data_IF_713511131218
#
_entry.id   IF_713511131218
#
_cell.length_a   1.000
_cell.length_b   1.000
_cell.length_c   1.000
_cell.angle_alpha   90.00
_cell.angle_beta   90.00
_cell.angle_gamma   90.00
#
_symmetry.space_group_name_H-M   'P 1'
#
loop_
_entity.id
_entity.type
_entity.pdbx_description
1 polymer ?
#
# COMPACT_ATOMS: atom_id res chain seq x y z
N UNK A 1 8.19 42.78 3.42
CA UNK A 1 7.42 43.90 2.59
C UNK A 1 6.40 42.78 3.69
N UNK A 2 5.79 43.33 4.54
CA UNK A 2 4.67 43.91 4.82
C UNK A 2 3.41 43.42 4.88
N UNK A 3 2.98 43.11 5.79
CA UNK A 3 2.12 43.42 6.80
C UNK A 3 1.20 42.60 7.99
N UNK A 4 1.33 42.53 9.35
CA UNK A 4 0.81 42.72 10.52
C UNK A 4 -0.81 43.16 9.96
N UNK A 5 -1.40 43.06 10.84
CA UNK A 5 -2.66 43.76 11.46
C UNK A 5 -3.84 42.41 12.32
N UNK A 6 -3.43 42.77 13.36
CA UNK A 6 -3.53 43.93 14.34
C UNK A 6 -5.01 43.74 15.55
N UNK A 7 -5.37 43.15 16.31
CA UNK A 7 -6.03 44.25 17.59
C UNK A 7 -7.74 44.48 17.17
N UNK A 8 -8.47 44.10 17.99
CA UNK A 8 -8.91 45.51 18.49
C UNK A 8 -10.13 43.97 20.02
N UNK A 9 -9.21 44.93 21.49
CA UNK A 9 -9.61 44.45 22.48
C UNK A 9 -10.96 45.92 22.77
N UNK A 10 -11.98 45.61 23.31
CA UNK A 10 -12.33 47.17 23.99
C UNK A 10 -13.51 46.37 25.15
N UNK A 11 -13.02 46.39 26.08
CA UNK A 11 -13.90 46.45 27.33
C UNK A 11 -15.30 47.95 27.16
N UNK A 12 -16.00 48.04 27.93
CA UNK A 12 -16.86 49.18 28.65
C UNK A 12 -17.80 48.82 29.57
N UNK A 13 -17.52 48.53 30.82
CA UNK A 13 -17.90 49.47 31.70
C UNK A 13 -19.52 49.56 32.35
N UNK A 14 -19.53 49.41 33.53
CA UNK A 14 -20.37 49.25 34.77
C UNK A 14 -21.56 50.29 34.35
N UNK A 15 -22.84 49.96 34.58
CA UNK A 15 -24.02 50.96 35.38
C UNK A 15 -24.45 50.12 36.76
N UNK A 16 -24.06 51.01 37.75
CA UNK A 16 -24.61 51.05 39.09
C UNK A 16 -26.18 52.16 38.98
N UNK A 17 -26.64 51.26 39.75
CA UNK A 17 -28.00 52.52 39.52
C UNK A 17 -28.73 52.15 40.95
N UNK A 18 -28.63 52.45 42.19
CA UNK A 18 -29.15 52.44 43.82
C UNK A 18 -31.01 52.89 43.00
N UNK A 19 -32.22 52.70 44.26
CA UNK A 19 -33.37 52.99 44.54
C UNK A 19 -33.84 52.15 45.36
N UNK A 20 -34.07 52.35 46.70
CA UNK A 20 -34.94 52.55 47.48
C UNK A 20 -36.20 51.63 47.59
N UNK A 21 -36.37 51.06 48.89
CA UNK A 21 -37.56 50.23 49.51
C UNK A 21 -38.53 50.97 49.48
N UNK A 22 -39.63 50.94 49.81
CA UNK A 22 -40.37 50.74 51.17
C UNK A 22 -41.37 49.29 51.21
N UNK A 23 -40.95 48.93 52.78
CA UNK A 23 -42.07 48.65 53.39
C UNK A 23 -43.42 47.78 53.04
N UNK A 24 -44.18 46.57 53.21
CA UNK A 24 -45.71 46.51 53.10
C UNK A 24 -45.42 44.98 53.67
N UNK A 25 -46.20 44.74 54.89
CA UNK A 25 -46.48 43.71 55.37
C UNK A 25 -47.35 42.86 55.67
N UNK A 26 -47.28 41.35 55.61
CA UNK A 26 -47.80 40.62 56.10
C UNK A 26 -48.79 39.52 55.18
N UNK A 27 -49.31 38.38 55.50
CA UNK A 27 -48.73 36.69 55.71
C UNK A 27 -49.41 36.37 54.75
N UNK A 28 -49.44 35.16 54.40
CA UNK A 28 -50.65 33.89 54.46
C UNK A 28 -49.73 32.58 53.44
N UNK A 29 -49.71 31.40 53.86
CA UNK A 29 -50.00 30.42 53.47
C UNK A 29 -48.85 29.57 52.88
N UNK A 30 -48.43 28.88 53.65
CA UNK A 30 -47.44 27.85 53.43
C UNK A 30 -48.64 26.83 52.30
N UNK A 31 -47.55 26.94 50.96
CA UNK A 31 -48.18 26.09 49.95
C UNK A 31 -47.14 25.16 49.38
N UNK A 32 -47.04 24.61 50.74
CA UNK A 32 -45.82 23.32 50.58
C UNK A 32 -45.57 22.88 49.44
N UNK A 33 -45.27 23.41 47.84
CA UNK A 33 -45.11 22.78 47.16
C UNK A 33 -44.24 21.62 47.04
N UNK A 34 -44.43 20.50 47.34
CA UNK A 34 -43.79 19.09 47.47
C UNK A 34 -43.20 19.20 45.84
N UNK A 35 -42.21 19.74 45.58
CA UNK A 35 -42.03 19.26 44.49
C UNK A 35 -41.90 18.17 43.94
N UNK A 36 -42.42 17.32 43.48
CA UNK A 36 -42.13 15.62 43.10
C UNK A 36 -41.27 15.78 42.41
N UNK A 37 -39.81 15.58 42.78
CA UNK A 37 -38.62 15.01 42.30
C UNK A 37 -39.33 13.54 41.61
N UNK A 38 -39.90 13.78 40.20
CA UNK A 38 -39.71 12.71 39.74
C UNK A 38 -38.36 12.45 39.60
N UNK A 39 -38.47 10.79 39.56
CA UNK A 39 -37.57 10.19 40.12
C UNK A 39 -36.45 10.09 38.48
N UNK A 40 -35.91 10.43 37.83
CA UNK A 40 -35.04 11.03 36.61
C UNK A 40 -34.18 10.09 36.56
N UNK A 41 -33.91 8.78 37.48
CA UNK A 41 -32.99 8.29 37.49
C UNK A 41 -32.93 6.84 36.81
N UNK A 42 -34.23 6.53 35.86
CA UNK A 42 -34.41 5.80 35.36
C UNK A 42 -34.04 6.26 33.42
N UNK A 43 -34.64 7.57 33.25
CA UNK A 43 -33.89 7.81 31.69
C UNK A 43 -32.74 8.05 31.84
N UNK A 44 -31.67 8.33 32.60
CA UNK A 44 -30.30 8.87 32.29
C UNK A 44 -29.90 7.37 31.93
N UNK A 45 -30.33 6.28 32.71
CA UNK A 45 -29.62 4.96 32.10
C UNK A 45 -30.43 4.84 31.07
N UNK A 46 -31.81 4.61 30.58
CA UNK A 46 -31.99 4.16 29.10
C UNK A 46 -31.34 5.16 27.90
N UNK A 47 -31.37 6.42 28.12
CA UNK A 47 -30.66 7.36 27.72
C UNK A 47 -28.90 6.70 27.42
N UNK A 48 -28.09 6.58 28.27
CA UNK A 48 -26.96 5.37 28.25
C UNK A 48 -26.81 4.41 27.51
N UNK A 49 -28.09 3.47 27.44
CA UNK A 49 -27.56 2.12 26.83
C UNK A 49 -28.00 2.80 25.43
N UNK A 50 -29.17 3.80 24.88
CA UNK A 50 -28.82 4.28 23.87
C UNK A 50 -28.20 4.30 22.87
N UNK A 51 -27.46 5.85 23.77
CA UNK A 51 -26.01 5.74 23.32
C UNK A 51 -24.80 5.27 23.22
N UNK A 52 -24.87 4.13 24.19
CA UNK A 52 -23.92 2.86 23.33
C UNK A 52 -24.21 2.16 23.14
N UNK A 53 -25.71 2.08 22.62
CA UNK A 53 -25.69 1.34 21.30
C UNK A 53 -25.33 2.10 19.96
N UNK A 54 -26.29 3.05 19.95
CA UNK A 54 -24.98 4.12 18.84
C UNK A 54 -24.00 3.89 18.71
N UNK A 55 -23.55 4.50 19.50
CA UNK A 55 -21.67 4.18 19.46
C UNK A 55 -21.42 2.80 19.11
N UNK A 56 -21.67 1.67 19.68
CA UNK A 56 -21.13 0.15 19.16
C UNK A 56 -21.66 0.31 17.54
N UNK A 57 -22.67 0.49 16.83
CA UNK A 57 -23.39 0.60 15.61
C UNK A 57 -22.44 1.47 14.64
N UNK A 58 -21.97 2.47 14.81
CA UNK A 58 -21.22 3.32 14.40
C UNK A 58 -19.66 2.49 14.42
N UNK A 59 -19.14 1.88 15.33
CA UNK A 59 -17.78 1.07 15.46
C UNK A 59 -18.01 0.52 14.41
N UNK A 60 -19.14 -0.43 14.14
CA UNK A 60 -19.28 -1.51 13.12
C UNK A 60 -18.99 -0.88 11.87
N UNK A 61 -19.46 0.03 11.62
CA UNK A 61 -19.50 0.76 10.18
C UNK A 61 -17.93 1.20 9.91
N UNK A 62 -17.34 1.96 10.51
CA UNK A 62 -16.17 2.16 10.32
C UNK A 62 -15.01 1.47 10.20
N UNK A 63 -15.22 0.29 10.74
CA UNK A 63 -14.28 -1.11 11.11
C UNK A 63 -13.63 -1.50 9.83
N UNK A 64 -14.35 -1.72 8.50
CA UNK A 64 -14.08 -2.50 7.40
C UNK A 64 -13.07 -1.43 6.50
N UNK A 65 -13.79 0.07 6.92
CA UNK A 65 -13.33 0.97 6.28
C UNK A 65 -11.70 1.64 6.26
N UNK A 66 -11.46 1.18 8.10
CA UNK A 66 -9.62 0.80 8.37
C UNK A 66 -9.18 0.18 8.27
N UNK A 67 -9.95 -1.03 7.75
CA UNK A 67 -8.77 -2.40 7.34
C UNK A 67 -8.71 -2.04 5.96
N UNK A 68 -9.54 -1.64 4.90
CA UNK A 68 -9.08 -1.44 3.70
C UNK A 68 -7.90 -0.57 3.57
N UNK A 69 -8.11 0.29 4.49
CA UNK A 69 -7.35 1.95 4.36
C UNK A 69 -6.10 1.21 4.68
N UNK A 70 -5.72 0.35 5.28
CA UNK A 70 -4.88 0.00 6.05
C UNK A 70 -3.88 -1.25 4.85
N UNK A 71 -4.83 -1.95 4.16
CA UNK A 71 -3.99 -2.70 3.30
C UNK A 71 -4.05 -1.82 2.22
N UNK A 72 -4.45 -0.65 1.38
CA UNK A 72 -4.39 -0.15 0.70
C UNK A 72 -2.92 0.71 0.83
N UNK A 73 -2.53 1.46 1.96
CA UNK A 73 -0.86 1.83 2.53
C UNK A 73 0.03 0.57 1.97
N UNK A 74 -0.08 -0.72 2.76
CA UNK A 74 0.92 -1.82 2.56
C UNK A 74 1.27 -2.08 1.09
N UNK A 75 -0.64 -2.54 0.21
CA UNK A 75 -0.44 -2.48 -0.74
C UNK A 75 0.84 -1.31 -2.12
N UNK A 76 0.43 -0.15 -1.66
CA UNK A 76 1.29 1.28 -2.12
C UNK A 76 2.65 0.85 -1.72
N UNK A 77 3.27 0.88 -0.53
CA UNK A 77 4.80 0.16 -0.23
C UNK A 77 5.40 -0.91 -0.72
N UNK A 78 4.19 -2.30 -0.76
CA UNK A 78 5.17 -3.12 -1.88
C UNK A 78 5.03 -2.40 -3.58
N UNK A 79 4.35 -2.03 -3.96
CA UNK A 79 4.56 -1.48 -4.64
C UNK A 79 6.06 -0.33 -5.36
N UNK A 80 6.37 0.43 -4.18
CA UNK A 80 7.09 1.03 -4.36
C UNK A 80 8.61 0.63 -3.76
N UNK A 81 8.21 -0.15 -3.21
CA UNK A 81 9.34 -1.23 -2.51
C UNK A 81 9.65 -2.50 -3.86
N UNK A 82 9.00 -3.02 -4.33
CA UNK A 82 8.91 -3.80 -5.20
C UNK A 82 9.35 -3.15 -6.86
N UNK A 83 9.36 -1.96 -7.01
CA UNK A 83 9.85 -0.77 -8.31
C UNK A 83 11.43 -0.31 -7.49
N UNK A 84 11.78 -0.32 -6.80
CA UNK A 84 12.99 0.01 -6.04
C UNK A 84 13.97 -1.46 -6.41
N UNK A 85 13.45 -2.66 -6.19
CA UNK A 85 14.56 -3.62 -6.61
C UNK A 85 14.55 -4.11 -7.74
N UNK A 86 13.39 -3.72 -8.94
CA UNK A 86 13.54 -4.06 -10.42
C UNK A 86 14.33 -2.62 -10.61
N UNK A 87 14.41 -1.50 -9.61
CA UNK A 87 15.87 -0.37 -10.05
C UNK A 87 16.93 -1.40 -9.96
N UNK A 88 17.02 -1.93 -8.87
CA UNK A 88 18.18 -2.31 -8.55
C UNK A 88 18.71 -3.27 -9.16
N UNK A 89 17.92 -4.07 -10.15
CA UNK A 89 18.33 -5.28 -11.10
C UNK A 89 18.82 -4.60 -12.11
N UNK A 90 18.24 -3.71 -12.38
CA UNK A 90 18.35 -2.98 -13.66
C UNK A 90 19.70 -2.33 -13.50
N UNK A 91 20.01 -1.38 -12.65
CA UNK A 91 21.43 -1.37 -12.29
C UNK A 91 22.75 -2.29 -12.41
N UNK A 92 22.38 -3.55 -11.74
CA UNK A 92 23.03 -4.30 -11.44
C UNK A 92 23.19 -5.24 -12.94
N UNK A 93 22.33 -5.53 -13.57
CA UNK A 93 22.13 -6.22 -14.77
C UNK A 93 23.77 -5.18 -15.89
N UNK A 94 23.34 -4.06 -16.30
CA UNK A 94 24.02 -3.18 -16.87
C UNK A 94 25.42 -3.22 -16.19
N UNK A 95 25.79 -3.00 -15.02
CA UNK A 95 27.37 -3.01 -14.55
C UNK A 95 27.70 -4.64 -14.93
N UNK A 96 27.39 -5.48 -14.26
CA UNK A 96 27.44 -6.73 -14.82
C UNK A 96 27.74 -7.26 -16.54
N UNK A 97 26.59 -6.97 -17.18
CA UNK A 97 26.77 -6.74 -18.79
C UNK A 97 28.28 -5.82 -19.46
N UNK A 98 28.18 -4.81 -18.30
CA UNK A 98 29.65 -3.63 -19.23
C UNK A 98 31.02 -4.65 -18.89
N UNK A 99 30.95 -4.96 -17.61
CA UNK A 99 32.17 -5.94 -16.88
C UNK A 99 32.55 -7.35 -17.23
N UNK A 100 31.54 -8.22 -17.57
CA UNK A 100 31.90 -9.45 -18.18
C UNK A 100 31.41 -9.72 -19.09
N UNK A 101 30.97 -8.83 -20.35
CA UNK A 101 31.17 -8.92 -21.78
C UNK A 101 30.22 -9.95 -22.04
N UNK A 102 29.22 -10.41 -20.89
CA UNK A 102 27.93 -11.28 -21.05
C UNK A 102 26.83 -10.45 -21.02
N UNK A 103 25.96 -10.86 -21.81
CA UNK A 103 24.48 -10.45 -22.10
C UNK A 103 23.60 -11.80 -21.52
N UNK A 104 22.32 -11.41 -21.13
CA UNK A 104 21.45 -12.69 -20.80
C UNK A 104 21.48 -13.14 -19.13
N UNK A 105 21.30 -14.38 -18.72
CA UNK A 105 20.47 -14.59 -18.02
C UNK A 105 22.09 -14.76 -16.63
N UNK A 106 22.93 -14.77 -17.56
CA UNK A 106 23.99 -14.68 -16.51
C UNK A 106 24.62 -13.46 -15.88
N UNK A 107 24.15 -12.23 -16.51
CA UNK A 107 24.29 -11.08 -15.87
C UNK A 107 23.04 -10.49 -14.73
N UNK A 108 21.89 -11.77 -14.63
CA UNK A 108 21.04 -11.29 -13.26
C UNK A 108 21.69 -11.33 -12.19
N UNK A 109 21.39 -10.86 -10.58
CA UNK A 109 21.45 -11.05 -9.85
C UNK A 109 20.89 -12.67 -9.54
N UNK A 110 21.63 -13.37 -8.62
CA UNK A 110 20.90 -14.91 -7.67
C UNK A 110 20.47 -14.95 -6.40
N UNK A 111 21.25 -13.54 -5.73
CA UNK A 111 20.28 -13.25 -4.09
C UNK A 111 19.81 -12.07 -3.73
N UNK A 112 19.19 -11.79 -3.54
CA UNK A 112 18.77 -10.09 -2.79
C UNK A 112 20.25 -9.77 -2.34
N UNK A 113 21.09 -10.44 -1.73
CA UNK A 113 22.45 -9.84 -0.81
C UNK A 113 23.34 -9.12 -2.06
N UNK A 114 23.18 -9.69 -3.40
CA UNK A 114 24.01 -9.39 -4.39
C UNK A 114 23.45 -8.14 -4.41
N UNK A 115 22.24 -7.52 -4.61
CA UNK A 115 21.58 -6.34 -4.48
C UNK A 115 21.97 -5.18 -3.33
N UNK A 116 21.97 -5.70 -1.98
CA UNK A 116 22.10 -4.92 -1.05
C UNK A 116 23.64 -4.61 -0.86
N UNK A 117 24.99 -5.50 -1.50
CA UNK A 117 26.01 -5.59 -1.68
C UNK A 117 26.47 -4.18 -2.72
N UNK A 118 25.56 -3.81 -3.49
CA UNK A 118 25.97 -2.94 -4.69
C UNK A 118 26.76 -3.29 -5.48
N UNK A 119 27.19 -1.81 -6.10
CA UNK A 119 28.32 -2.02 -7.26
C UNK A 119 29.09 -1.31 -7.42
N UNK A 120 30.49 -2.08 -7.02
CA UNK A 120 31.70 -1.61 -7.35
C UNK A 120 32.17 -0.45 -7.95
N UNK A 121 32.68 0.98 -7.04
CA UNK A 121 32.77 2.35 -7.94
C UNK A 121 34.71 2.15 -8.46
N UNK A 122 34.58 2.67 -9.98
CA UNK A 122 36.02 2.49 -10.50
C UNK A 122 36.41 3.12 -9.58
N UNK A 123 38.00 2.50 -9.13
CA UNK A 123 38.57 3.19 -8.59
C UNK A 123 38.79 3.48 -7.36
N UNK A 124 36.93 3.32 -6.40
CA UNK A 124 36.97 3.58 -4.77
C UNK A 124 36.92 2.09 -4.01
N UNK A 125 37.39 1.62 -3.14
CA UNK A 125 37.23 1.06 -2.20
C UNK A 125 35.85 0.54 -1.30
N UNK A 126 35.18 1.18 -1.86
CA UNK A 126 33.46 1.45 -1.43
C UNK A 126 32.83 0.61 -2.61
N UNK A 127 31.47 0.17 -2.27
CA UNK A 127 30.39 0.13 -3.25
C UNK A 127 29.37 0.93 -3.41
N UNK A 128 29.01 1.34 -4.34
CA UNK A 128 27.61 2.20 -4.45
C UNK A 128 26.17 1.26 -4.00
N UNK A 129 25.68 1.80 -3.46
CA UNK A 129 24.63 0.73 -2.66
C UNK A 129 23.27 1.28 -3.96
N UNK A 130 22.66 0.03 -4.24
CA UNK A 130 21.78 0.16 -5.18
C UNK A 130 20.36 0.22 -4.99
N UNK A 131 20.63 -1.18 -3.36
CA UNK A 131 18.98 -0.98 -2.87
C UNK A 131 19.26 -1.12 -1.76
N UNK A 132 18.14 -0.38 -0.85
CA UNK A 132 17.84 -0.15 0.40
C UNK A 132 17.37 -1.56 1.32
N UNK A 133 18.20 -1.90 2.29
CA UNK A 133 17.72 -2.87 3.77
C UNK A 133 15.68 -2.85 3.69
N UNK A 134 15.59 -1.85 3.83
CA UNK A 134 14.07 -1.75 4.03
C UNK A 134 13.25 -2.45 2.45
N UNK A 135 13.72 -2.29 1.16
CA UNK A 135 13.00 -2.78 0.10
C UNK A 135 13.54 -3.62 -0.27
N UNK A 136 14.35 -5.02 0.00
CA UNK A 136 14.60 -6.18 0.23
C UNK A 136 13.74 -6.56 1.07
N UNK A 137 12.81 -6.15 1.93
CA UNK A 137 12.03 -6.93 2.39
C UNK A 137 10.19 -6.75 1.81
N UNK A 138 9.22 -7.79 1.88
CA UNK A 138 8.15 -7.78 1.33
C UNK A 138 7.57 -7.21 2.34
N UNK A 139 6.71 -5.90 2.43
CA UNK A 139 5.51 -5.56 3.88
C UNK A 139 4.64 -6.63 3.50
N UNK A 140 4.16 -7.19 2.96
CA UNK A 140 2.73 -7.86 2.50
C UNK A 140 2.70 -9.04 3.39
N UNK A 141 4.21 -9.80 3.49
CA UNK A 141 4.06 -11.18 4.35
C UNK A 141 5.10 -10.46 5.66
N UNK A 142 4.29 -11.48 6.94
CA UNK A 142 5.16 -11.55 8.06
C UNK A 142 6.18 -11.75 7.93
N UNK A 143 6.97 -13.10 7.45
CA UNK A 143 8.53 -13.06 7.01
C UNK A 143 8.86 -12.44 6.42
N UNK A 144 8.54 -11.50 5.19
CA UNK A 144 8.77 -10.05 4.59
C UNK A 144 9.80 -10.70 3.78
N UNK A 145 9.88 -12.13 3.12
CA UNK A 145 10.81 -12.50 2.16
C UNK A 145 9.96 -12.49 0.48
N UNK A 146 10.72 -11.85 -0.65
CA UNK A 146 10.37 -11.34 -1.51
C UNK A 146 10.45 -12.90 -2.61
N UNK A 147 9.26 -13.20 -3.13
CA UNK A 147 9.60 -14.54 -4.28
C UNK A 147 10.44 -14.21 -5.22
N UNK A 148 11.23 -14.47 -5.88
CA UNK A 148 12.19 -14.51 -6.79
C UNK A 148 11.28 -15.24 -8.62
N UNK A 149 11.50 -14.41 -9.11
CA UNK A 149 10.86 -14.57 -10.36
C UNK A 149 11.80 -14.83 -11.34
N UNK A 150 12.33 -15.95 -12.09
CA UNK A 150 13.38 -16.61 -13.07
C UNK A 150 13.07 -16.33 -14.26
N UNK A 151 13.68 -15.98 -15.67
CA UNK A 151 13.68 -15.62 -16.29
C UNK A 151 12.61 -16.92 -17.38
N UNK A 152 11.68 -16.53 -18.46
CA UNK A 152 11.08 -17.41 -18.93
C UNK A 152 10.18 -18.64 -18.11
N UNK A 153 9.74 -17.79 -17.19
CA UNK A 153 9.03 -19.01 -15.89
C UNK A 153 7.38 -18.77 -16.48
N UNK A 154 6.69 -19.64 -16.45
CA UNK A 154 4.69 -19.27 -16.99
C UNK A 154 4.13 -18.03 -16.25
N UNK A 155 4.72 -17.65 -14.82
CA UNK A 155 4.13 -16.67 -14.37
C UNK A 155 4.83 -15.20 -14.76
N UNK A 156 6.00 -15.33 -15.19
CA UNK A 156 6.33 -13.86 -16.12
C UNK A 156 5.71 -14.18 -17.41
N UNK A 157 5.46 -14.57 -18.00
CA UNK A 157 5.02 -14.75 -18.94
C UNK A 157 3.29 -14.04 -19.40
N UNK A 158 2.49 -14.91 -18.27
CA UNK A 158 1.39 -14.65 -17.20
C UNK A 158 1.48 -13.00 -17.29
N UNK A 159 2.12 -12.24 -16.75
CA UNK A 159 2.24 -11.26 -16.30
C UNK A 159 2.47 -10.28 -17.54
N UNK A 160 3.54 -10.31 -18.18
CA UNK A 160 3.81 -10.46 -19.72
C UNK A 160 2.38 -9.94 -20.34
N UNK A 161 1.88 -11.10 -20.57
CA UNK A 161 0.39 -11.03 -21.29
C UNK A 161 -0.80 -9.87 -20.54
N UNK A 162 -0.78 -9.71 -18.83
CA UNK A 162 -1.15 -9.10 -18.47
C UNK A 162 -1.15 -7.24 -18.95
N UNK A 163 0.25 -7.27 -18.61
CA UNK A 163 0.88 -5.67 -19.12
C UNK A 163 0.47 -5.63 -20.49
N UNK A 164 0.60 -6.52 -21.31
CA UNK A 164 -0.08 -6.17 -22.50
C UNK A 164 -1.06 -6.23 -23.07
N UNK A 165 -2.49 -6.08 -22.11
CA UNK A 165 -3.63 -6.47 -22.19
C UNK A 165 -3.70 -4.95 -21.58
N UNK A 166 -3.52 -4.34 -20.23
CA UNK A 166 -3.49 -3.11 -20.18
C UNK A 166 -2.69 -1.83 -21.12
N UNK A 167 -1.86 -2.04 -21.68
CA UNK A 167 -0.81 -1.46 -23.02
C UNK A 167 -1.86 -1.16 -23.64
N UNK A 168 -2.95 -2.01 -24.09
CA UNK A 168 -3.67 -2.00 -25.43
C UNK A 168 -3.05 -2.69 -26.62
N UNK A 169 -2.82 -3.92 -26.01
CA UNK A 169 -2.23 -4.99 -26.72
C UNK A 169 -0.79 -4.79 -27.45
N UNK A 170 -0.26 -3.49 -26.80
CA UNK A 170 1.29 -3.47 -27.42
C UNK A 170 2.17 -3.69 -26.34
N UNK A 171 3.25 -4.55 -26.27
CA UNK A 171 4.35 -4.54 -24.86
C UNK A 171 5.15 -3.44 -25.06
N UNK A 172 4.96 -2.93 -24.18
CA UNK A 172 5.85 -1.57 -23.89
C UNK A 172 7.29 -1.89 -23.78
N UNK A 173 8.30 -1.41 -25.08
CA UNK A 173 9.88 -1.35 -24.92
C UNK A 173 10.00 -1.09 -23.21
N UNK A 174 11.17 -2.14 -23.24
CA UNK A 174 12.53 -1.83 -22.20
C UNK A 174 12.68 -0.15 -22.65
N UNK A 175 13.19 0.88 -21.24
CA UNK A 175 13.80 1.78 -21.71
C UNK A 175 15.57 1.59 -21.87
N UNK A 176 15.73 -0.02 -21.95
CA UNK A 176 17.29 -0.60 -22.04
C UNK A 176 17.31 -1.11 -23.00
N UNK A 177 18.55 -0.73 -23.85
CA UNK A 177 18.35 -1.91 -25.58
C UNK A 177 19.02 -3.44 -24.64
N UNK A 178 20.21 -3.26 -23.79
CA UNK A 178 20.98 -4.07 -22.98
C UNK A 178 19.65 -5.48 -22.67
N UNK A 179 18.35 -4.60 -22.15
CA UNK A 179 17.02 -5.64 -21.02
C UNK A 179 16.68 -6.26 -22.21
N UNK A 180 16.28 -5.67 -23.55
CA UNK A 180 15.68 -6.23 -24.62
C UNK A 180 15.43 -7.48 -24.94
N UNK A 181 17.18 -7.84 -24.83
CA UNK A 181 17.35 -9.15 -25.37
C UNK A 181 16.50 -9.95 -23.88
N UNK A 182 16.31 -9.94 -22.87
CA UNK A 182 15.91 -10.92 -21.77
C UNK A 182 14.29 -10.68 -22.12
N UNK A 183 13.51 -9.30 -22.76
CA UNK A 183 12.39 -9.25 -22.96
C UNK A 183 12.21 -9.94 -24.20
N UNK A 184 13.28 -10.37 -24.85
CA UNK A 184 12.38 -11.76 -26.27
C UNK A 184 12.70 -12.52 -26.10
N UNK A 185 12.52 -13.38 -24.93
CA UNK A 185 12.69 -14.64 -24.86
C UNK A 185 11.82 -14.96 -23.87
N UNK A 186 10.84 -13.88 -23.72
CA UNK A 186 9.50 -14.15 -23.24
C UNK A 186 8.38 -14.50 -24.17
N UNK A 187 8.60 -15.38 -24.98
CA UNK A 187 7.62 -15.60 -26.18
C UNK A 187 6.53 -16.20 -25.43
N UNK A 188 4.90 -16.12 -25.22
CA UNK A 188 3.94 -16.97 -25.31
C UNK A 188 3.84 -18.33 -25.92
N UNK A 189 4.00 -19.21 -25.36
CA UNK A 189 3.75 -20.39 -25.56
C UNK A 189 2.34 -20.66 -26.66
N UNK A 190 2.68 -20.90 -27.81
CA UNK A 190 1.74 -20.86 -29.18
C UNK A 190 0.66 -22.05 -28.46
N UNK A 191 0.89 -22.85 -27.72
CA UNK A 191 0.28 -23.76 -27.07
C UNK A 191 -0.93 -23.05 -26.05
N UNK A 192 -0.73 -22.08 -25.65
CA UNK A 192 -2.19 -21.46 -24.80
C UNK A 192 -3.22 -20.91 -25.67
N UNK A 193 -2.58 -20.50 -26.92
CA UNK A 193 -3.53 -20.25 -28.00
C UNK A 193 -4.78 -20.82 -28.32
N UNK A 194 -4.45 -22.45 -28.57
CA UNK A 194 -4.96 -23.66 -29.11
C UNK A 194 -5.95 -24.03 -28.25
N UNK A 195 -6.14 -23.43 -26.72
CA UNK A 195 -6.81 -24.15 -25.58
C UNK A 195 -7.94 -22.72 -25.27
N UNK A 196 -8.71 -22.28 -25.99
CA UNK A 196 -9.45 -21.10 -26.10
C UNK A 196 -10.68 -21.74 -25.42
N UNK A 197 -11.02 -22.77 -25.33
CA UNK A 197 -12.38 -23.31 -25.29
C UNK A 197 -12.46 -24.14 -24.25
N UNK A 198 -11.16 -24.49 -23.22
CA UNK A 198 -11.00 -25.31 -22.22
C UNK A 198 -10.83 -24.86 -20.88
N UNK A 199 -9.80 -23.68 -20.86
CA UNK A 199 -9.08 -23.27 -19.70
C UNK A 199 -9.69 -22.58 -18.59
N UNK A 200 -11.10 -21.86 -18.93
CA UNK A 200 -11.84 -20.99 -17.85
C UNK A 200 -11.60 -21.76 -16.70
N UNK A 201 -11.29 -23.12 -16.03
CA UNK A 201 -12.14 -23.74 -15.07
C UNK A 201 -10.19 -23.98 -14.26
N UNK A 202 -8.92 -24.23 -15.00
CA UNK A 202 -8.08 -24.89 -14.10
C UNK A 202 -6.78 -23.61 -13.94
N UNK A 203 -6.89 -22.07 -14.14
CA UNK A 203 -5.95 -21.09 -13.70
C UNK A 203 -5.51 -21.04 -12.32
N UNK A 204 -6.29 -21.52 -11.38
CA UNK A 204 -5.61 -22.34 -9.96
C UNK A 204 -4.93 -23.16 -9.49
N UNK A 205 -3.30 -22.79 -9.67
CA UNK A 205 -2.40 -23.36 -9.28
C UNK A 205 -1.32 -24.21 -10.29
N UNK A 206 -1.14 -23.37 -11.05
CA UNK A 206 0.37 -23.97 -11.40
C UNK A 206 1.28 -23.84 -9.88
N UNK A 207 1.74 -25.17 -9.41
CA UNK A 207 2.82 -25.00 -8.43
C UNK A 207 3.68 -23.78 -8.54
N UNK A 208 4.12 -22.98 -7.98
CA UNK A 208 5.19 -21.82 -8.40
C UNK A 208 5.84 -22.24 -7.35
N UNK A 209 6.94 -23.15 -7.91
CA UNK A 209 8.27 -23.26 -7.03
C UNK A 209 8.72 -21.96 -5.98
N UNK A 210 8.18 -22.24 -5.07
CA UNK A 210 8.09 -20.90 -4.24
C UNK A 210 9.55 -20.88 -3.64
N UNK A 211 10.48 -21.70 -3.98
CA UNK A 211 12.18 -21.47 -3.70
C UNK A 211 12.93 -21.78 -5.06
N UNK A 212 12.57 -21.20 -5.81
CA UNK A 212 13.24 -20.66 -7.37
C UNK A 212 14.45 -20.67 -6.87
N UNK A 213 16.13 -21.24 -6.78
CA UNK A 213 17.07 -20.58 -6.49
C UNK A 213 17.43 -20.50 -8.09
N UNK A 214 17.99 -19.71 -8.26
CA UNK A 214 18.68 -19.04 -9.85
C UNK A 214 18.40 -17.40 -9.91
N UNK A 215 19.46 -17.40 -11.24
CA UNK A 215 19.37 -15.73 -11.82
C UNK A 215 17.85 -15.32 -11.48
N UNK A 216 17.40 -14.14 -11.42
CA UNK A 216 16.29 -13.72 -11.01
C UNK A 216 15.90 -12.51 -11.63
N UNK A 217 14.90 -11.92 -12.50
CA UNK A 217 14.60 -11.05 -13.35
C UNK A 217 13.82 -9.82 -12.22
N UNK A 218 12.76 -10.28 -11.81
CA UNK A 218 11.83 -9.38 -11.32
C UNK A 218 11.52 -10.29 -9.72
N UNK A 219 10.63 -9.73 -8.81
CA UNK A 219 10.80 -10.16 -7.27
C UNK A 219 8.97 -10.10 -7.53
N UNK A 220 8.28 -11.04 -6.75
CA UNK A 220 6.70 -10.70 -6.43
C UNK A 220 6.71 -11.06 -4.80
N UNK A 221 5.27 -10.36 -4.61
CA UNK A 221 5.03 -11.03 -3.11
C UNK A 221 4.43 -11.91 -2.78
N UNK A 222 5.01 -12.98 -1.54
CA UNK A 222 4.38 -14.69 -1.46
C UNK A 222 2.72 -14.52 -0.96
N UNK A 223 2.42 -13.23 -0.80
CA UNK A 223 1.01 -13.12 -0.13
C UNK A 223 -0.17 -13.17 -1.37
N UNK A 224 -1.27 -14.46 -0.97
CA UNK A 224 -2.24 -14.34 -1.60
C UNK A 224 -3.77 -13.97 -1.78
N UNK A 225 -3.65 -12.91 -1.37
CA UNK A 225 -4.76 -12.26 -0.90
C UNK A 225 -5.59 -11.44 -2.28
N UNK A 226 -6.15 -11.05 -2.34
CA UNK A 226 -6.99 -10.12 -3.31
C UNK A 226 -6.58 -8.75 -2.63
N UNK A 227 -6.11 -8.55 -3.65
CA UNK A 227 -5.56 -6.59 -3.99
C UNK A 227 -6.98 -5.28 -3.95
N UNK A 228 -6.93 -4.36 -3.37
CA UNK A 228 -7.24 -3.72 -3.10
C UNK A 228 -7.34 -2.71 -4.25
N UNK A 229 -5.84 -2.45 -4.75
CA UNK A 229 -5.20 -1.83 -5.72
C UNK A 229 -5.44 -2.64 -6.71
N UNK A 230 -5.06 -2.34 -8.23
CA UNK A 230 -4.81 -3.35 -9.31
C UNK A 230 -3.65 -2.38 -9.80
N UNK A 231 -2.65 -3.90 -9.99
CA UNK A 231 -1.20 -3.56 -10.56
C UNK A 231 -1.46 -3.98 -12.02
N UNK A 232 -1.19 -3.38 -12.76
CA UNK A 232 -1.75 -3.88 -14.98
C UNK A 232 -2.81 -4.36 -14.87
N UNK A 233 -3.75 -3.62 -14.08
CA UNK A 233 -5.17 -5.06 -13.78
C UNK A 233 -5.15 -6.22 -13.22
N UNK A 234 -4.29 -6.25 -12.44
CA UNK A 234 -4.27 -7.71 -11.55
C UNK A 234 -4.61 -7.59 -10.22
N UNK A 235 -5.58 -7.93 -9.39
CA UNK A 235 -6.27 -7.96 -8.85
C UNK A 235 -5.56 -9.05 -7.36
N UNK A 236 -4.25 -10.05 -7.32
CA UNK A 236 -3.81 -10.73 -6.77
C UNK A 236 -2.78 -10.25 -6.06
N UNK A 237 -1.88 -10.06 -5.22
CA UNK A 237 -1.12 -9.44 -4.78
C UNK A 237 0.21 -10.42 -5.38
N UNK A 238 -0.11 -11.97 -4.85
CA UNK A 238 1.10 -12.79 -5.40
C UNK A 238 1.72 -12.75 -7.16
N UNK A 239 0.26 -12.28 -8.04
CA UNK A 239 0.75 -11.92 -9.38
C UNK A 239 1.04 -10.66 -9.95
N UNK A 240 1.27 -9.66 -8.92
CA UNK A 240 2.10 -8.26 -8.40
C UNK A 240 3.77 -8.62 -9.04
N UNK A 241 4.18 -8.95 -10.12
CA UNK A 241 5.50 -8.76 -10.53
C UNK A 241 6.40 -7.90 -10.83
N UNK A 242 7.15 -7.30 -10.23
CA UNK A 242 8.18 -5.93 -10.37
C UNK A 242 9.42 -6.61 -11.01
N UNK A 243 9.57 -5.90 -12.04
CA UNK A 243 11.00 -6.41 -13.17
C UNK A 243 11.04 -4.99 -13.97
N UNK A 244 12.44 -4.63 -14.08
CA UNK A 244 12.43 -4.12 -14.83
C UNK A 244 11.81 -4.22 -16.21
N UNK A 245 11.74 -4.94 -16.96
CA UNK A 245 11.40 -5.41 -18.47
C UNK A 245 10.27 -4.61 -18.91
N UNK A 246 9.29 -4.17 -18.18
CA UNK A 246 8.55 -3.68 -18.78
C UNK A 246 8.09 -2.00 -18.61
N UNK A 247 9.09 -1.12 -17.74
CA UNK A 247 9.16 -0.20 -17.54
C UNK A 247 10.37 0.79 -18.22
#
# INVERSE_FOLDING_TARGET
MIDSNGMNIRAIADHKICGSSPSGSAPVSDVISVARRRSEGGYTLVALLAMMTVVALFAMAVAPSARQQTQRELEKEAIFRGEQVADAIRDYYKYRASTTHGAGDQALPTSMDQLLEGIPIPGGSKNRQILRASAARDPMTIEGEWRFILPRTDALIDFQQSVMFYAGNILPATQDSQMAQLQQFAVPRITSITNLGLASSERGSSSIADDATGPFVGVASRSRKDSVLTYYGIEREDQWIFTPLFR
#
